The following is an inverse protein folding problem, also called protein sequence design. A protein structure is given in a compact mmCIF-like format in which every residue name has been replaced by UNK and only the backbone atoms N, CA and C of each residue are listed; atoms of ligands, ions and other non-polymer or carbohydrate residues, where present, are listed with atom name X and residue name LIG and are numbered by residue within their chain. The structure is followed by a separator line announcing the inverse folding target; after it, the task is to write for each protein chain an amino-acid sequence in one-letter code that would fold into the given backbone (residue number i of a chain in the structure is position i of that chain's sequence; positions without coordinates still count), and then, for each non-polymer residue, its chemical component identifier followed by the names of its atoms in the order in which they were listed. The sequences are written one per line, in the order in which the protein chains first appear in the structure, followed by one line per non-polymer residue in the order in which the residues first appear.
data_IF_690237491203
#
_entry.id   IF_690237491203
#
_cell.length_a   1.000
_cell.length_b   1.000
_cell.length_c   1.000
_cell.angle_alpha   90.00
_cell.angle_beta   90.00
_cell.angle_gamma   90.00
#
_symmetry.space_group_name_H-M   'P 1'
#
loop_
_entity.id
_entity.type
_entity.pdbx_description
1 polymer ?
#
# COMPACT_ATOMS: atom_id res chain seq x y z
N UNK A 1 8.68 -21.66 -24.92
CA UNK A 1 8.81 -23.13 -23.81
C UNK A 1 7.26 -22.73 -23.17
N UNK A 2 6.88 -23.94 -22.99
CA UNK A 2 5.53 -24.43 -23.03
C UNK A 2 5.20 -24.06 -21.45
N UNK A 3 4.44 -23.92 -20.64
CA UNK A 3 4.48 -23.40 -19.18
C UNK A 3 4.66 -24.77 -18.13
N UNK A 4 4.37 -25.90 -18.43
CA UNK A 4 5.12 -26.98 -18.13
C UNK A 4 6.68 -27.00 -17.89
N UNK A 5 6.94 -27.14 -19.05
CA UNK A 5 8.53 -26.65 -18.88
C UNK A 5 9.45 -25.92 -18.01
N UNK A 6 8.52 -24.51 -18.60
CA UNK A 6 8.57 -23.40 -17.42
C UNK A 6 8.31 -23.62 -15.91
N UNK A 7 7.90 -24.34 -15.50
CA UNK A 7 7.15 -24.68 -14.31
C UNK A 7 8.45 -25.65 -13.91
N UNK A 8 8.52 -26.91 -14.68
CA UNK A 8 9.62 -27.64 -14.10
C UNK A 8 10.96 -26.96 -13.98
N UNK A 9 11.58 -25.68 -14.22
CA UNK A 9 12.95 -25.47 -14.59
C UNK A 9 12.82 -24.20 -13.57
N UNK A 10 11.38 -23.86 -13.81
CA UNK A 10 11.86 -22.15 -12.34
C UNK A 10 10.79 -22.05 -11.84
N UNK A 11 9.98 -23.39 -11.04
CA UNK A 11 9.09 -23.32 -9.87
C UNK A 11 9.56 -22.70 -9.00
N UNK A 12 10.95 -23.48 -8.58
CA UNK A 12 10.95 -22.60 -7.38
C UNK A 12 11.85 -21.20 -6.96
N UNK A 13 11.86 -20.90 -8.55
CA UNK A 13 11.97 -18.82 -8.25
C UNK A 13 10.82 -18.09 -8.43
N UNK A 14 9.80 -19.03 -9.15
CA UNK A 14 8.55 -18.15 -8.91
C UNK A 14 7.53 -18.13 -7.68
N UNK A 15 8.08 -19.69 -6.62
CA UNK A 15 7.55 -19.81 -5.35
C UNK A 15 8.50 -18.38 -4.20
N UNK A 16 9.50 -18.08 -4.63
CA UNK A 16 10.65 -17.28 -4.12
C UNK A 16 10.07 -16.20 -4.15
N UNK A 17 9.32 -15.74 -5.38
CA UNK A 17 9.04 -14.45 -5.77
C UNK A 17 7.82 -14.10 -5.32
N UNK A 18 6.78 -14.87 -5.08
CA UNK A 18 5.82 -15.15 -4.67
C UNK A 18 5.73 -14.55 -3.35
N UNK A 19 6.67 -15.40 -2.30
CA UNK A 19 6.94 -14.75 -0.84
C UNK A 19 7.33 -13.54 -0.66
N UNK A 20 8.47 -13.45 -2.18
CA UNK A 20 9.39 -11.88 -1.44
C UNK A 20 8.56 -10.83 -2.09
N UNK A 21 7.31 -10.60 -2.88
CA UNK A 21 6.63 -10.16 -3.13
C UNK A 21 5.33 -9.83 -1.85
N UNK A 22 4.81 -11.21 -1.26
CA UNK A 22 4.35 -10.91 0.26
C UNK A 22 5.11 -10.44 0.88
N UNK A 23 5.84 -10.72 1.54
CA UNK A 23 7.12 -10.08 2.49
C UNK A 23 6.85 -9.02 2.06
N UNK A 24 7.57 -8.03 1.24
CA UNK A 24 7.33 -6.39 0.77
C UNK A 24 5.99 -6.10 1.06
N UNK A 25 5.22 -6.69 0.52
CA UNK A 25 4.05 -6.11 0.63
C UNK A 25 3.53 -5.81 2.34
N UNK A 26 3.59 -6.96 2.91
CA UNK A 26 3.20 -6.86 4.52
C UNK A 26 3.52 -5.60 5.15
N UNK A 27 5.13 -5.89 5.10
CA UNK A 27 6.26 -4.69 5.72
C UNK A 27 5.87 -3.40 5.11
N UNK A 28 5.79 -3.31 4.06
CA UNK A 28 5.09 -1.75 3.28
C UNK A 28 3.80 -1.65 3.67
N UNK A 29 2.57 -2.09 3.64
CA UNK A 29 1.33 -2.00 4.24
C UNK A 29 1.24 -1.89 5.16
N UNK A 30 2.07 -2.64 6.64
CA UNK A 30 1.89 -2.13 8.14
C UNK A 30 2.62 -1.02 8.15
N UNK A 31 3.69 -0.82 7.86
CA UNK A 31 4.57 1.06 8.38
C UNK A 31 3.62 1.82 7.37
N UNK A 32 3.09 1.46 5.73
CA UNK A 32 2.68 2.66 5.35
C UNK A 32 1.26 2.74 6.65
N UNK A 33 0.66 1.94 6.76
CA UNK A 33 -0.85 2.52 7.68
C UNK A 33 -0.38 3.31 9.05
N UNK A 34 0.61 3.24 9.69
CA UNK A 34 0.86 3.56 10.76
C UNK A 34 1.45 5.00 10.12
N UNK A 35 2.11 5.05 9.25
CA UNK A 35 2.46 6.47 8.73
C UNK A 35 1.34 7.26 8.29
N UNK A 36 0.40 6.48 7.62
CA UNK A 36 -0.91 6.96 6.98
C UNK A 36 -2.05 7.53 8.07
N UNK A 37 -2.23 6.90 9.52
CA UNK A 37 -2.51 7.49 10.95
C UNK A 37 -2.09 8.45 11.23
N UNK A 38 -0.87 8.33 11.54
CA UNK A 38 0.14 9.69 11.56
C UNK A 38 -0.09 11.07 10.77
N UNK A 39 -0.40 10.74 9.40
CA UNK A 39 -0.61 11.76 8.50
C UNK A 39 -1.67 12.32 8.62
N UNK A 40 -3.17 11.24 8.79
CA UNK A 40 -4.20 11.69 8.73
C UNK A 40 -4.65 12.62 10.44
N UNK A 41 -4.01 12.21 11.56
CA UNK A 41 -4.39 13.01 12.64
C UNK A 41 -3.35 14.46 12.26
N UNK A 42 -2.62 14.75 11.70
CA UNK A 42 -2.05 15.88 11.40
C UNK A 42 -3.22 16.69 10.60
N UNK A 43 -4.03 16.38 9.75
CA UNK A 43 -4.77 16.53 8.63
C UNK A 43 -6.20 17.22 9.39
N UNK A 44 -6.34 16.17 10.48
CA UNK A 44 -7.51 16.69 11.21
C UNK A 44 -7.32 17.68 12.20
N UNK A 45 -6.01 18.04 12.59
CA UNK A 45 -5.55 18.48 13.92
C UNK A 45 -6.33 20.26 14.15
N UNK A 46 -6.44 20.50 14.84
CA UNK A 46 -6.85 21.68 14.82
C UNK A 46 -5.47 23.02 14.80
N UNK A 47 -4.80 22.93 15.19
CA UNK A 47 -3.63 22.90 14.65
C UNK A 47 -3.26 23.48 12.94
N UNK A 48 -3.00 24.50 12.78
CA UNK A 48 -3.13 25.08 11.09
C UNK A 48 -1.77 24.61 10.79
N UNK A 49 -0.11 24.54 11.28
CA UNK A 49 0.69 23.98 10.77
C UNK A 49 0.41 22.44 10.26
N UNK A 50 0.20 21.88 11.26
CA UNK A 50 0.30 20.61 11.23
C UNK A 50 -0.66 20.12 10.17
N UNK A 51 -1.91 20.52 10.25
CA UNK A 51 -3.03 20.71 8.90
C UNK A 51 -2.31 20.47 7.49
N UNK A 52 -1.56 21.65 7.36
CA UNK A 52 -1.35 22.38 6.01
C UNK A 52 0.12 20.96 5.63
N UNK A 53 1.31 20.75 6.57
CA UNK A 53 2.03 19.28 6.52
C UNK A 53 1.55 18.39 6.04
N UNK A 54 0.47 17.94 6.91
CA UNK A 54 -0.46 16.57 6.33
C UNK A 54 -0.86 17.11 5.04
N UNK A 55 -1.56 17.70 4.59
CA UNK A 55 -2.14 17.95 3.59
C UNK A 55 -0.65 18.20 2.04
N UNK A 56 0.19 18.63 2.36
CA UNK A 56 1.60 19.29 1.62
C UNK A 56 2.00 17.36 1.28
N UNK A 57 2.28 17.04 2.63
CA UNK A 57 2.87 15.09 2.39
C UNK A 57 1.82 14.25 1.61
N UNK A 58 1.00 14.51 1.66
CA UNK A 58 -0.34 13.83 1.00
C UNK A 58 -0.29 14.31 -0.91
N UNK A 59 -0.28 15.21 -1.52
CA UNK A 59 -0.04 16.15 -2.52
C UNK A 59 0.94 15.77 -2.73
N UNK A 60 2.58 15.80 -2.40
CA UNK A 60 3.56 14.96 -2.98
C UNK A 60 3.53 13.63 -3.48
N UNK A 61 3.46 12.75 -2.01
CA UNK A 61 3.36 12.01 -2.72
C UNK A 61 2.36 10.50 -3.51
N UNK A 62 1.19 11.16 -3.39
CA UNK A 62 0.09 11.12 -4.28
C UNK A 62 0.42 11.63 -5.75
N UNK A 63 0.99 12.56 -5.88
CA UNK A 63 1.51 13.14 -7.53
C UNK A 63 2.74 12.65 -8.07
N UNK A 64 3.86 12.21 -7.45
CA UNK A 64 5.03 11.52 -7.41
C UNK A 64 5.00 10.36 -7.95
N UNK A 65 5.40 9.96 -9.67
CA UNK A 65 5.76 9.09 -10.18
C UNK A 65 6.17 7.63 -9.06
N UNK A 66 5.74 6.55 -8.57
CA UNK A 66 5.97 5.98 -8.10
C UNK A 66 7.67 5.21 -8.63
N UNK A 67 8.04 5.00 -9.53
CA UNK A 67 9.16 4.58 -10.37
C UNK A 67 10.53 6.15 -10.09
N UNK A 68 9.75 7.20 -10.27
CA UNK A 68 10.63 8.45 -9.60
C UNK A 68 11.32 8.77 -8.15
N UNK A 69 10.10 7.71 -7.31
CA UNK A 69 10.28 7.82 -5.67
C UNK A 69 11.43 6.66 -5.45
N UNK A 70 11.56 5.89 -6.22
CA UNK A 70 12.16 4.63 -6.03
C UNK A 70 13.36 4.78 -6.47
N UNK A 71 14.19 5.87 -8.06
CA UNK A 71 15.50 6.09 -8.27
C UNK A 71 15.64 7.36 -7.26
N UNK A 72 15.07 8.11 -6.86
CA UNK A 72 15.34 8.90 -5.76
C UNK A 72 16.14 8.56 -4.53
N UNK A 73 15.11 7.38 -3.78
CA UNK A 73 15.91 6.54 -2.75
C UNK A 73 17.26 5.61 -3.07
N UNK A 74 17.41 5.47 -4.00
CA UNK A 74 18.75 4.20 -4.77
C UNK A 74 19.20 5.04 -5.06
N UNK A 75 19.50 6.27 -5.35
CA UNK A 75 20.19 7.01 -6.33
C UNK A 75 20.77 8.33 -5.40
N UNK A 76 20.09 9.20 -5.47
CA UNK A 76 20.37 10.18 -4.30
C UNK A 76 20.50 10.25 -3.14
N UNK A 77 20.28 8.95 -2.68
CA UNK A 77 20.60 8.62 -0.47
C UNK A 77 22.23 8.26 -0.65
N UNK A 78 23.01 7.47 -1.66
CA UNK A 78 23.89 7.11 -1.67
C UNK A 78 25.24 8.38 -1.65
N UNK A 79 25.31 9.29 -2.47
CA UNK A 79 26.14 10.57 -2.12
C UNK A 79 25.99 11.16 -0.66
N UNK A 80 25.09 10.96 -0.28
CA UNK A 80 24.53 11.38 1.02
C UNK A 80 24.83 10.45 2.53
N UNK A 81 25.71 9.44 2.23
CA UNK A 81 26.46 8.10 2.74
C UNK A 81 24.99 7.55 3.71
N UNK A 82 23.83 7.77 2.67
CA UNK A 82 23.11 6.66 3.24
C UNK A 82 22.90 5.65 2.27
N UNK A 83 23.08 4.48 2.46
CA UNK A 83 23.09 3.34 1.24
C UNK A 83 22.12 2.17 2.33
N UNK A 84 21.11 1.90 1.70
CA UNK A 84 20.28 1.18 1.63
C UNK A 84 19.78 -0.18 0.49
N UNK A 85 20.12 -1.23 1.14
CA UNK A 85 19.92 -2.41 0.30
C UNK A 85 18.29 -2.48 -0.48
N UNK A 86 18.63 -3.25 -1.49
CA UNK A 86 17.38 -2.39 -2.67
C UNK A 86 16.21 -3.29 -2.37
N UNK A 87 16.29 -4.00 -1.86
CA UNK A 87 14.81 -4.48 -0.96
C UNK A 87 14.15 -3.50 -0.21
N UNK A 88 15.26 -2.78 0.69
CA UNK A 88 14.50 -1.58 1.85
C UNK A 88 14.48 -0.48 0.75
N UNK A 89 14.92 0.07 -0.19
CA UNK A 89 14.53 1.04 -1.19
C UNK A 89 13.22 0.86 -1.65
N UNK A 90 12.88 -0.26 -2.09
CA UNK A 90 11.03 -0.83 -2.63
C UNK A 90 10.88 -0.06 -1.67
N UNK A 91 10.82 -0.73 -0.46
CA UNK A 91 9.74 -0.66 0.93
C UNK A 91 9.76 0.47 0.97
N UNK A 92 10.94 1.84 1.61
CA UNK A 92 10.66 2.98 1.53
C UNK A 92 9.32 3.56 0.53
N UNK A 93 10.21 3.74 -0.96
CA UNK A 93 9.46 4.47 -1.58
C UNK A 93 8.10 3.75 -1.55
N UNK A 94 7.52 2.32 -1.54
CA UNK A 94 6.10 2.05 -1.43
C UNK A 94 5.16 2.27 -0.44
N UNK A 95 6.24 2.41 0.80
CA UNK A 95 5.84 2.99 2.11
C UNK A 95 4.97 4.78 2.08
N UNK A 96 6.04 5.26 1.45
CA UNK A 96 5.45 7.19 1.34
C UNK A 96 4.76 7.07 0.82
N UNK A 97 3.98 6.20 -0.76
CA UNK A 97 3.37 6.18 -1.91
C UNK A 97 1.98 5.42 -1.06
N UNK A 98 2.23 4.54 -0.14
CA UNK A 98 1.28 4.33 0.36
C UNK A 98 0.85 4.73 1.71
N UNK A 99 1.37 5.23 1.90
CA UNK A 99 0.74 6.13 3.50
C UNK A 99 0.15 7.32 2.87
N UNK A 100 0.71 7.94 1.62
CA UNK A 100 -0.21 9.17 1.79
C UNK A 100 -1.90 8.65 0.94
N UNK A 101 -2.02 7.61 0.08
CA UNK A 101 -3.15 6.99 -0.29
C UNK A 101 -3.76 6.37 1.16
N UNK A 102 -3.76 5.94 2.41
CA UNK A 102 -3.84 5.51 3.53
C UNK A 102 -4.88 6.41 3.89
N UNK A 103 -3.69 7.61 4.01
CA UNK A 103 -4.31 9.07 5.35
C UNK A 103 -5.62 9.33 3.90
N UNK A 104 -4.96 9.45 2.68
CA UNK A 104 -6.81 10.36 1.94
C UNK A 104 -7.71 8.92 1.87
N UNK A 105 -7.24 7.61 2.17
CA UNK A 105 -8.51 6.67 2.55
C UNK A 105 -8.94 6.57 3.84
N UNK A 106 -8.29 7.05 4.85
CA UNK A 106 -8.81 7.47 6.22
C UNK A 106 -9.83 8.40 6.24
N UNK A 107 -9.42 10.11 5.20
CA UNK A 107 -10.20 11.10 5.59
C UNK A 107 -10.71 10.79 4.86
N UNK A 108 -11.43 9.95 3.81
CA UNK A 108 -12.66 10.04 3.04
C UNK A 108 -13.81 8.86 3.87
N UNK A 109 -13.03 7.94 4.85
CA UNK A 109 -14.21 7.46 6.07
C UNK A 109 -14.46 7.93 6.71
N UNK A 110 -13.63 9.07 7.22
CA UNK A 110 -14.19 10.65 8.40
C UNK A 110 -15.47 11.30 7.66
N UNK A 111 -15.40 11.41 6.44
CA UNK A 111 -15.98 12.41 5.63
C UNK A 111 -17.47 11.48 5.56
N UNK A 112 -17.34 10.34 5.45
CA UNK A 112 -18.34 9.59 5.91
C UNK A 112 -19.82 9.89 6.63
N UNK A 113 -18.80 10.19 8.18
CA UNK A 113 -19.31 10.61 9.36
C UNK A 113 -20.41 11.76 9.34
N UNK A 114 -21.61 11.84 9.43
CA UNK A 114 -23.00 12.76 9.06
C UNK A 114 -22.45 14.11 10.32
N UNK A 115 -22.36 15.31 9.36
CA UNK A 115 -22.20 16.77 10.71
C UNK A 115 -23.22 16.66 11.70
N UNK A 116 -24.19 16.43 11.13
CA UNK A 116 -24.78 16.32 12.50
C UNK A 116 -24.81 15.42 13.62
N UNK A 117 -24.82 14.52 13.58
CA UNK A 117 -23.57 13.89 14.68
C UNK A 117 -22.69 14.24 15.58
N UNK A 118 -21.77 14.77 15.05
CA UNK A 118 -20.97 15.91 15.37
C UNK A 118 -21.18 17.18 16.30
N UNK A 119 -22.43 18.03 15.58
CA UNK A 119 -23.23 18.72 15.99
C UNK A 119 -23.72 18.41 17.49
N UNK A 120 -24.30 17.33 16.96
CA UNK A 120 -25.41 16.90 18.22
C UNK A 120 -24.38 16.66 19.45
N UNK A 121 -23.00 15.53 19.64
CA UNK A 121 -22.24 15.60 20.28
C UNK A 121 -21.41 16.91 20.85
N UNK A 122 -21.26 17.62 20.46
CA UNK A 122 -20.64 19.27 20.79
C UNK A 122 -21.94 19.75 21.40
N UNK A 123 -23.16 19.45 21.18
CA UNK A 123 -24.14 20.20 21.79
C UNK A 123 -24.20 19.31 23.47
N UNK A 124 -23.90 18.69 23.68
CA UNK A 124 -24.20 17.45 24.47
C UNK A 124 -22.50 17.91 25.58
N UNK A 125 -21.77 18.80 25.31
CA UNK A 125 -20.50 19.22 25.52
C UNK A 125 -19.54 19.00 25.56
N UNK A 126 -19.34 17.24 24.46
CA UNK A 126 -17.99 16.65 24.23
C UNK A 126 -17.20 17.50 23.76
N UNK A 127 -15.77 16.66 24.00
CA UNK A 127 -14.40 17.59 23.70
C UNK A 127 -14.23 17.63 22.42
N UNK A 128 -13.70 17.75 22.05
CA UNK A 128 -12.86 17.58 19.96
C UNK A 128 -12.47 15.86 20.47
N UNK A 129 -12.03 15.64 20.97
CA UNK A 129 -11.16 14.62 21.42
C UNK A 129 -11.90 13.59 21.75
N UNK A 130 -13.04 13.46 22.49
CA UNK A 130 -13.84 12.48 22.93
C UNK A 130 -14.76 12.05 21.62
N UNK A 131 -15.45 13.33 20.59
CA UNK A 131 -16.04 13.49 19.69
C UNK A 131 -15.37 12.29 18.30
N UNK A 132 -13.65 13.00 18.73
CA UNK A 132 -13.48 12.29 17.59
C UNK A 132 -12.95 10.01 17.99
N UNK A 133 -13.14 10.26 18.92
CA UNK A 133 -12.57 8.98 19.37
C UNK A 133 -13.55 7.88 19.79
N UNK A 134 -14.71 8.91 20.19
CA UNK A 134 -15.75 7.28 20.31
C UNK A 134 -16.78 7.57 19.15
N UNK A 135 -17.36 8.62 18.19
CA UNK A 135 -18.16 9.06 17.62
C UNK A 135 -17.49 8.95 15.25
N UNK A 136 -16.30 9.64 15.48
CA UNK A 136 -15.47 9.61 14.01
C UNK A 136 -14.72 8.17 14.23
N UNK A 137 -13.76 8.18 14.71
CA UNK A 137 -13.28 6.65 14.21
C UNK A 137 -13.44 5.44 13.89
N UNK A 138 -14.57 5.14 15.25
CA UNK A 138 -14.92 4.21 14.89
C UNK A 138 -16.10 3.39 13.51
N UNK A 139 -16.70 4.41 13.31
CA UNK A 139 -17.10 4.49 11.85
C UNK A 139 -16.91 4.75 10.59
N UNK A 140 -15.80 5.90 10.82
CA UNK A 140 -14.24 5.98 9.68
C UNK A 140 -13.93 4.72 9.76
N UNK A 141 -13.26 4.12 10.51
CA UNK A 141 -12.32 2.66 10.07
C UNK A 141 -13.77 1.48 9.67
N UNK A 142 -15.12 1.59 9.98
CA UNK A 142 -15.45 0.65 9.20
C UNK A 142 -16.11 0.80 7.96
N UNK A 143 -16.14 2.38 7.38
CA UNK A 143 -16.33 3.03 6.16
C UNK A 143 -14.92 2.49 5.43
N UNK A 144 -13.81 2.82 5.72
CA UNK A 144 -12.37 2.22 5.45
C UNK A 144 -12.21 1.11 5.11
N UNK A 145 -12.69 -0.29 5.21
CA UNK A 145 -12.63 -1.41 4.99
C UNK A 145 -12.10 -1.80 3.17
N UNK A 146 -13.23 -1.47 2.56
CA UNK A 146 -13.13 -1.80 1.63
C UNK A 146 -11.93 -0.86 0.42
N UNK A 147 -11.63 0.82 0.87
CA UNK A 147 -10.86 1.31 0.54
C UNK A 147 -9.22 0.73 0.75
N UNK A 148 -8.95 0.11 2.23
CA UNK A 148 -7.73 -0.24 2.73
C UNK A 148 -7.59 -1.68 1.63
N UNK A 149 -8.49 -2.61 1.87
CA UNK A 149 -8.63 -4.03 0.94
C UNK A 149 -7.82 -3.57 -0.89
N UNK A 150 -8.39 -2.16 -1.24
CA UNK A 150 -7.55 -2.18 -2.82
C UNK A 150 -6.70 -1.18 -2.88
N UNK A 151 -5.90 -1.08 -1.29
CA UNK A 151 -5.09 -0.17 -1.11
C UNK A 151 -3.81 -1.22 -0.74
N UNK A 152 -4.67 -2.00 0.02
CA UNK A 152 -3.62 -3.46 0.15
C UNK A 152 -2.81 -3.93 -1.16
N UNK A 153 -3.89 -4.11 -1.81
CA UNK A 153 -3.62 -4.71 -3.02
C UNK A 153 -2.53 -3.26 -4.41
N UNK A 154 -2.92 -2.67 -4.11
CA UNK A 154 -2.22 -1.54 -4.73
C UNK A 154 -0.25 -1.68 -4.21
N UNK A 155 -0.52 -1.53 -2.95
CA UNK A 155 0.93 -1.57 -2.65
C UNK A 155 1.52 -3.18 -2.78
N UNK A 156 0.97 -4.17 -2.96
CA UNK A 156 1.34 -5.68 -3.36
C UNK A 156 1.60 -4.93 -5.08
N UNK A 157 0.73 -4.31 -5.70
CA UNK A 157 1.45 -4.05 -7.31
C UNK A 157 2.11 -3.49 -7.28
N UNK A 158 2.61 -2.06 -6.08
CA UNK A 158 3.72 -1.05 -6.50
C UNK A 158 5.33 -2.19 -5.91
N UNK A 159 4.92 -3.07 -5.45
CA UNK A 159 6.37 -3.94 -5.15
C UNK A 159 6.90 -4.02 -6.49
N UNK A 160 6.15 -4.23 -7.38
CA UNK A 160 7.09 -4.65 -9.21
C UNK A 160 7.47 -3.87 -8.83
N UNK A 161 7.63 -2.54 -8.89
CA UNK A 161 9.15 -1.25 -9.02
C UNK A 161 10.31 -2.36 -8.63
N UNK A 162 10.51 -3.22 -7.96
CA UNK A 162 11.51 -4.27 -7.49
C UNK A 162 12.18 -4.73 -8.14
N UNK A 163 11.55 -4.86 -9.65
CA UNK A 163 11.92 -5.29 -11.14
C UNK A 163 13.04 -4.38 -11.74
N UNK A 164 12.95 -3.22 -11.29
CA UNK A 164 14.17 -2.06 -11.69
C UNK A 164 15.40 -2.26 -10.68
N UNK A 165 15.36 -2.60 -9.77
CA UNK A 165 16.79 -2.70 -9.16
C UNK A 165 17.31 -4.26 -9.05
N UNK A 166 18.31 -4.68 -8.73
CA UNK A 166 19.09 -5.91 -8.88
C UNK A 166 18.56 -6.60 -7.20
N UNK A 167 17.20 -6.66 -7.26
CA UNK A 167 16.59 -7.44 -6.38
C UNK A 167 16.56 -9.23 -6.31
N UNK A 168 17.24 -9.61 -4.80
CA UNK A 168 17.42 -11.26 -4.53
C UNK A 168 17.20 -11.05 -3.20
N UNK A 169 16.09 -12.13 -3.37
CA UNK A 169 15.01 -12.97 -4.54
C UNK A 169 14.38 -12.04 -5.26
N UNK A 170 14.25 -12.10 -6.58
CA UNK A 170 13.20 -11.33 -7.21
C UNK A 170 12.26 -11.41 -6.74
N UNK A 171 10.94 -10.30 -6.96
CA UNK A 171 9.89 -9.98 -7.22
C UNK A 171 8.94 -10.87 -8.20
N UNK A 172 7.53 -10.87 -8.02
CA UNK A 172 7.08 -11.81 -9.30
C UNK A 172 7.04 -10.73 -10.67
N UNK A 173 7.40 -9.55 -10.83
CA UNK A 173 7.76 -9.19 -12.11
C UNK A 173 9.04 -9.16 -12.72
N UNK A 174 10.25 -8.94 -11.31
CA UNK A 174 11.30 -9.03 -11.62
C UNK A 174 12.12 -10.62 -12.19
N UNK A 175 11.33 -11.50 -11.86
CA UNK A 175 11.78 -13.07 -11.83
C UNK A 175 11.06 -13.25 -13.67
N UNK A 176 10.11 -12.57 -14.28
CA UNK A 176 10.16 -12.91 -15.86
C UNK A 176 11.34 -12.05 -16.12
N UNK A 177 11.84 -10.68 -15.93
CA UNK A 177 12.98 -10.50 -16.77
C UNK A 177 14.30 -11.26 -16.14
N UNK A 178 14.65 -11.93 -15.15
CA UNK A 178 15.09 -13.00 -14.63
C UNK A 178 15.40 -14.68 -15.94
N UNK A 179 13.85 -14.69 -15.86
CA UNK A 179 13.98 -15.63 -16.99
C UNK A 179 14.07 -15.53 -18.52
N UNK A 180 13.18 -14.32 -19.23
CA UNK A 180 14.02 -14.22 -20.44
C UNK A 180 15.04 -13.62 -20.35
N UNK A 181 15.92 -13.50 -19.76
CA UNK A 181 17.47 -13.06 -19.76
C UNK A 181 18.57 -14.31 -19.98
N UNK A 182 17.76 -15.65 -19.53
CA UNK A 182 18.00 -17.11 -19.62
C UNK A 182 17.34 -17.98 -20.39
N UNK A 183 16.17 -17.71 -20.64
CA UNK A 183 16.05 -18.70 -21.64
C UNK A 183 14.22 -17.86 -22.34
N UNK A 184 13.98 -18.23 -23.26
CA UNK A 184 12.90 -17.99 -24.26
C UNK A 184 11.64 -18.12 -23.51
N UNK A 185 11.15 -17.55 -22.18
CA UNK A 185 10.13 -17.70 -21.58
C UNK A 185 8.89 -17.00 -22.03
N UNK A 186 9.44 -16.32 -22.65
CA UNK A 186 8.21 -14.90 -23.29
C UNK A 186 6.93 -14.66 -22.42
N UNK A 187 6.08 -14.75 -23.49
CA UNK A 187 4.42 -14.27 -22.89
C UNK A 187 4.20 -15.72 -21.71
N UNK A 188 4.99 -17.13 -21.77
CA UNK A 188 4.37 -17.85 -20.91
C UNK A 188 4.89 -17.42 -19.23
N UNK A 189 6.04 -16.94 -19.08
CA UNK A 189 6.66 -16.29 -17.93
C UNK A 189 5.92 -15.05 -17.22
N UNK A 190 5.58 -14.13 -18.05
CA UNK A 190 4.71 -13.64 -17.73
C UNK A 190 3.33 -13.83 -17.19
N UNK A 191 2.47 -14.97 -17.61
CA UNK A 191 1.60 -15.31 -17.44
C UNK A 191 1.33 -15.83 -16.22
N UNK A 192 2.37 -16.45 -15.76
CA UNK A 192 2.55 -17.32 -14.40
C UNK A 192 2.87 -16.12 -13.14
N UNK A 193 3.65 -15.00 -13.53
CA UNK A 193 3.70 -13.82 -13.06
C UNK A 193 2.26 -12.82 -12.21
N UNK A 194 1.28 -12.96 -13.27
CA UNK A 194 0.29 -12.55 -13.68
C UNK A 194 -0.85 -13.38 -12.49
N UNK A 195 -0.96 -14.80 -12.94
CA UNK A 195 -1.78 -15.23 -11.97
C UNK A 195 -1.14 -15.15 -10.69
N UNK A 196 -0.15 -15.39 -10.32
CA UNK A 196 0.50 -15.06 -9.18
C UNK A 196 -0.41 -13.77 -8.34
N UNK A 197 -0.41 -12.72 -8.99
CA UNK A 197 -0.80 -11.25 -8.64
C UNK A 197 -2.36 -10.90 -8.75
N UNK A 198 -2.73 -11.82 -9.62
CA UNK A 198 -4.30 -12.20 -9.97
C UNK A 198 -5.02 -12.95 -8.72
N UNK A 199 -4.07 -14.35 -8.35
CA UNK A 199 -4.82 -14.78 -7.58
C UNK A 199 -4.53 -14.30 -6.07
N UNK A 200 -3.35 -13.52 -5.68
CA UNK A 200 -3.11 -12.96 -4.34
C UNK A 200 -4.53 -12.08 -4.55
N UNK A 201 -4.36 -11.22 -5.36
CA UNK A 201 -5.86 -9.93 -5.51
C UNK A 201 -7.29 -10.23 -5.23
N UNK A 202 -7.52 -11.63 -5.87
CA UNK A 202 -8.80 -12.04 -5.96
C UNK A 202 -8.80 -12.54 -4.21
N UNK A 203 -7.62 -13.50 -3.91
CA UNK A 203 -8.03 -13.62 -2.41
C UNK A 203 -8.25 -12.33 -1.24
N UNK A 204 -7.43 -11.51 -1.50
CA UNK A 204 -7.50 -10.39 -0.93
C UNK A 204 -8.52 -9.43 -0.65
N UNK A 205 -9.61 -9.45 -2.17
CA UNK A 205 -10.80 -8.68 -2.34
C UNK A 205 -11.80 -9.64 -1.75
N UNK A 206 -11.70 -10.86 -2.24
CA UNK A 206 -12.44 -11.58 -1.10
C UNK A 206 -12.88 -11.84 0.42
N UNK A 207 -11.57 -11.90 0.91
CA UNK A 207 -11.30 -11.60 2.31
C UNK A 207 -12.20 -9.88 2.61
N UNK A 208 -11.34 -9.00 1.97
CA UNK A 208 -12.26 -7.30 2.17
C UNK A 208 -13.35 -7.41 2.08
N UNK A 209 -14.53 -8.00 1.17
CA UNK A 209 -15.42 -7.90 0.80
C UNK A 209 -16.28 -8.51 1.97
N UNK A 210 -15.93 -9.41 2.85
CA UNK A 210 -16.57 -10.94 3.87
C UNK A 210 -16.34 -9.72 4.77
N UNK A 211 -15.08 -9.30 5.53
CA UNK A 211 -14.96 -7.93 6.55
C UNK A 211 -16.09 -7.02 6.74
N UNK A 212 -15.85 -6.36 5.06
CA UNK A 212 -16.78 -5.20 5.27
C UNK A 212 -18.45 -5.39 5.13
N UNK A 213 -18.88 -6.47 4.89
CA UNK A 213 -20.14 -7.44 5.36
C UNK A 213 -20.54 -7.17 6.56
N UNK A 214 -19.35 -7.63 7.51
CA UNK A 214 -19.38 -7.89 8.62
C UNK A 214 -19.65 -6.09 9.54
N UNK A 215 -18.78 -5.97 9.49
CA UNK A 215 -18.85 -3.87 9.98
C UNK A 215 -19.38 -3.23 9.79
N UNK A 216 -19.71 -3.11 8.26
CA UNK A 216 -20.45 -2.20 7.46
C UNK A 216 -21.62 -1.45 8.63
N UNK A 217 -21.99 -0.43 8.23
CA UNK A 217 -22.67 0.57 9.34
C UNK A 217 -24.00 0.42 7.64
N UNK A 218 -25.58 -0.24 8.18
CA UNK A 218 -26.50 -0.35 7.50
C UNK A 218 -27.13 1.40 7.85
N UNK A 219 -27.18 2.21 6.50
CA UNK A 219 -27.58 3.71 7.01
C UNK A 219 -29.06 3.23 6.52
#
# INVERSE_FOLDING_TARGET
MSLSELWSLYGQNYIDALLATWGMTLESFVIAMVLAVAVTVMRVSPLKPLRIFGDLYVQVFRNIPGIALLIIVVYALPPLKVVLPYRTCVIVATVFLGSAFGSENFMSGINTVGVGQVEAARSLGMSFSRILAKIVIPQALRSSVLPMTNLFIAVMLTTALGSQVPLKPQELTGVVSYINTRSLGGVAAFFISALGYLGTAFVVSHIGNYIDKKVRILR
#
